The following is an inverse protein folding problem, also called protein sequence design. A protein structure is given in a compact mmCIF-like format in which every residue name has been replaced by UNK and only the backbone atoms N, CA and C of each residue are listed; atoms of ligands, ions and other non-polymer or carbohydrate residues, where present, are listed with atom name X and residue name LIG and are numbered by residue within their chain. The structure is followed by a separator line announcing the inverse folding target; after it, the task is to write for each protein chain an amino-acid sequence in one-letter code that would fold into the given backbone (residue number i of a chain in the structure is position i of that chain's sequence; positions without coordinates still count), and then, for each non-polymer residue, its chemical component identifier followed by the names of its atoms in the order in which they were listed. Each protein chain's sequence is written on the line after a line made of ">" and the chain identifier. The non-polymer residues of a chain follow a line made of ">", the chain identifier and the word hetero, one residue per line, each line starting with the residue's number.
data_IF_982319009049
#
_entry.id   IF_982319009049
#
_cell.length_a   1.000
_cell.length_b   1.000
_cell.length_c   1.000
_cell.angle_alpha   90.00
_cell.angle_beta   90.00
_cell.angle_gamma   90.00
#
_symmetry.space_group_name_H-M   'P 1'
#
loop_
_entity.id
_entity.type
_entity.pdbx_description
1 polymer ?
#
# COMPACT_ATOMS: atom_id res chain seq x y z
N UNK A 1 -0.23 29.11 6.00
CA UNK A 1 -1.32 27.36 6.15
C UNK A 1 0.02 26.55 6.30
N UNK A 2 -0.13 25.91 7.13
CA UNK A 2 0.79 24.85 7.67
C UNK A 2 0.23 23.83 7.04
N UNK A 3 0.99 23.08 5.78
CA UNK A 3 0.91 21.87 5.13
C UNK A 3 0.87 20.54 6.07
N UNK A 4 -0.03 19.75 6.16
CA UNK A 4 0.08 18.39 6.22
C UNK A 4 1.45 17.75 6.23
N UNK A 5 2.25 17.42 7.08
CA UNK A 5 3.88 16.77 7.42
C UNK A 5 4.08 15.59 7.56
N UNK A 6 3.89 14.55 6.61
CA UNK A 6 3.77 13.39 6.82
C UNK A 6 5.15 12.65 6.75
N UNK A 7 5.64 11.80 7.71
CA UNK A 7 7.09 11.32 7.89
C UNK A 7 6.75 10.11 7.10
N UNK A 8 8.09 9.76 6.46
CA UNK A 8 8.23 8.56 5.31
C UNK A 8 8.77 7.80 6.07
N UNK A 9 8.04 6.41 6.56
CA UNK A 9 8.36 5.45 6.94
C UNK A 9 9.11 3.98 6.57
N UNK A 10 9.78 3.35 7.18
CA UNK A 10 9.70 2.11 6.56
C UNK A 10 9.02 0.83 6.70
N UNK A 11 8.62 -0.03 5.92
CA UNK A 11 8.01 -1.19 5.82
C UNK A 11 8.23 -1.87 6.85
N UNK A 12 7.78 -2.71 8.29
CA UNK A 12 8.10 -3.31 9.07
C UNK A 12 6.97 -4.15 9.86
N UNK A 13 7.04 -5.03 9.97
CA UNK A 13 5.90 -6.02 10.23
C UNK A 13 5.11 -5.43 11.38
N UNK A 14 5.67 -4.51 12.04
CA UNK A 14 5.27 -3.83 13.90
C UNK A 14 3.98 -2.72 13.04
N UNK A 15 5.17 -1.80 12.31
CA UNK A 15 4.63 -0.32 11.67
C UNK A 15 2.94 -0.73 10.37
N UNK A 16 3.13 -1.86 9.87
CA UNK A 16 2.46 -1.94 8.95
C UNK A 16 1.05 -2.98 9.11
N UNK A 17 1.33 -3.78 10.28
CA UNK A 17 0.08 -4.66 11.03
C UNK A 17 -1.47 -3.69 11.12
N UNK A 18 -1.95 -3.00 11.02
CA UNK A 18 -3.01 -2.16 11.12
C UNK A 18 -3.27 -1.92 9.75
N UNK A 19 -2.94 -1.85 8.57
CA UNK A 19 -3.11 -1.67 7.15
C UNK A 19 -3.06 -3.49 6.14
N UNK A 20 -2.21 -4.40 7.00
CA UNK A 20 -1.85 -5.54 5.76
C UNK A 20 -0.97 -6.58 6.64
N UNK A 21 -0.23 -7.26 5.68
CA UNK A 21 0.83 -7.98 5.94
C UNK A 21 2.13 -7.97 5.17
N UNK A 22 3.09 -7.52 5.69
CA UNK A 22 4.02 -7.96 5.05
C UNK A 22 4.62 -8.97 4.17
N UNK A 23 4.65 -9.23 2.88
CA UNK A 23 5.15 -10.42 2.35
C UNK A 23 6.24 -10.66 2.90
N UNK A 24 6.71 -11.29 3.43
CA UNK A 24 7.86 -11.77 4.05
C UNK A 24 7.99 -13.02 4.78
N UNK A 25 8.86 -13.92 4.56
CA UNK A 25 9.13 -15.24 5.33
C UNK A 25 9.36 -14.88 7.04
N UNK A 26 8.88 -15.54 7.28
CA UNK A 26 9.01 -15.35 9.60
C UNK A 26 9.75 -16.14 9.62
N UNK A 27 10.60 -15.87 10.75
CA UNK A 27 11.30 -16.54 11.25
C UNK A 27 10.54 -17.80 12.30
N UNK A 28 9.53 -17.64 12.30
CA UNK A 28 9.01 -18.04 13.31
C UNK A 28 8.26 -19.51 12.47
N UNK A 29 8.39 -19.65 11.49
CA UNK A 29 7.31 -20.28 10.11
C UNK A 29 7.86 -21.69 10.91
N UNK A 30 6.82 -22.69 10.84
CA UNK A 30 6.87 -24.25 11.13
C UNK A 30 7.55 -25.17 10.28
N UNK A 31 7.43 -24.86 8.68
CA UNK A 31 7.76 -25.07 7.59
C UNK A 31 8.94 -23.99 7.09
N UNK A 32 10.18 -24.50 7.17
CA UNK A 32 11.50 -24.03 6.68
C UNK A 32 11.44 -23.59 5.50
N UNK A 33 10.19 -24.46 4.42
CA UNK A 33 10.63 -24.17 3.36
C UNK A 33 9.62 -23.21 2.34
N UNK A 34 8.32 -23.01 3.07
CA UNK A 34 6.95 -22.50 2.35
C UNK A 34 6.10 -22.53 3.84
N UNK A 35 6.12 -21.11 3.70
CA UNK A 35 4.99 -20.41 4.63
C UNK A 35 3.55 -20.20 3.63
N UNK A 36 2.24 -19.93 4.22
CA UNK A 36 1.17 -19.29 3.87
C UNK A 36 1.04 -18.31 4.52
N UNK A 37 1.25 -17.46 3.93
CA UNK A 37 0.93 -15.80 4.75
C UNK A 37 -0.38 -15.46 4.47
N UNK A 38 -1.37 -15.43 3.71
CA UNK A 38 -2.48 -15.22 3.75
C UNK A 38 -3.37 -16.18 2.49
N UNK A 39 -4.69 -16.34 2.97
CA UNK A 39 -5.44 -17.00 2.16
C UNK A 39 -6.38 -16.28 1.98
N UNK A 40 -7.57 -16.18 0.78
CA UNK A 40 -8.87 -15.80 0.28
C UNK A 40 -9.63 -17.15 -0.09
N UNK A 41 -10.51 -17.18 0.39
CA UNK A 41 -11.58 -18.81 0.34
C UNK A 41 -12.45 -18.72 -0.54
N UNK A 42 -13.32 -17.04 -0.25
CA UNK A 42 -14.53 -16.57 -0.71
C UNK A 42 -14.36 -16.36 -2.27
N UNK A 43 -13.52 -15.54 -2.96
CA UNK A 43 -13.35 -15.07 -3.74
C UNK A 43 -12.00 -15.62 -4.56
N UNK A 44 -11.94 -15.87 -6.06
CA UNK A 44 -10.58 -15.57 -6.77
C UNK A 44 -9.72 -14.56 -7.14
N UNK A 45 -8.50 -14.96 -7.37
CA UNK A 45 -8.03 -13.53 -7.50
C UNK A 45 -7.24 -13.50 -9.20
N UNK A 46 -6.99 -12.49 -9.09
CA UNK A 46 -6.31 -12.13 -10.59
C UNK A 46 -4.99 -11.05 -9.86
N UNK A 47 -4.44 -11.54 -10.85
CA UNK A 47 -2.58 -10.58 -10.89
C UNK A 47 -2.87 -9.88 -12.05
N UNK A 48 -2.20 -8.41 -11.89
CA UNK A 48 -2.15 -7.15 -12.71
C UNK A 48 -0.91 -7.03 -12.42
N UNK A 49 -0.21 -6.03 -12.91
CA UNK A 49 0.59 -4.73 -13.52
C UNK A 49 0.39 -3.63 -13.10
N UNK A 50 0.45 -2.85 -11.79
CA UNK A 50 0.39 -1.55 -12.06
C UNK A 50 1.08 -0.40 -12.18
N UNK A 51 1.09 0.56 -12.95
CA UNK A 51 1.66 1.55 -13.30
C UNK A 51 1.51 3.15 -12.71
N UNK A 52 2.29 3.43 -11.95
CA UNK A 52 2.49 4.53 -11.01
C UNK A 52 3.15 5.35 -11.99
N UNK A 53 2.56 7.25 -12.24
CA UNK A 53 3.07 8.10 -12.38
C UNK A 53 2.74 9.59 -11.86
N UNK A 54 1.40 9.42 -11.30
CA UNK A 54 0.93 10.33 -10.47
C UNK A 54 2.31 11.01 -9.17
N UNK A 55 2.58 12.23 -9.04
CA UNK A 55 3.47 12.31 -7.89
C UNK A 55 2.71 12.93 -7.08
N UNK A 56 1.54 13.09 -6.69
CA UNK A 56 0.56 13.58 -5.97
C UNK A 56 -0.52 12.66 -5.64
N UNK A 57 -1.24 12.43 -5.01
CA UNK A 57 -2.30 12.12 -4.32
C UNK A 57 -3.87 12.86 -4.51
N UNK A 58 -4.76 12.86 -4.95
CA UNK A 58 -6.00 13.37 -4.88
C UNK A 58 -7.17 12.67 -3.83
N UNK A 59 -6.82 11.45 -4.04
CA UNK A 59 -7.70 10.71 -2.95
C UNK A 59 -7.27 9.63 -2.69
N UNK A 60 -7.32 8.76 -1.60
CA UNK A 60 -7.65 7.66 -1.46
C UNK A 60 -8.59 6.58 -2.13
N UNK A 61 -8.72 5.60 -2.56
CA UNK A 61 -9.24 4.27 -2.88
C UNK A 61 -9.03 3.21 -1.41
N UNK A 62 -10.24 2.61 -1.34
CA UNK A 62 -10.74 1.28 -0.49
C UNK A 62 -11.40 0.49 -1.43
N UNK A 63 -10.96 -0.81 -1.14
CA UNK A 63 -11.74 -2.21 -1.64
C UNK A 63 -12.25 -3.17 -0.55
N UNK A 64 -13.59 -2.79 -0.16
CA UNK A 64 -14.15 -3.04 0.82
C UNK A 64 -14.31 -5.09 1.37
N UNK A 65 -14.08 -5.00 -0.32
CA UNK A 65 -14.63 -6.79 -0.47
C UNK A 65 -13.25 -7.72 -0.57
N UNK A 66 -12.10 -6.84 -0.97
CA UNK A 66 -10.71 -7.38 -1.62
C UNK A 66 -9.69 -7.05 -0.61
N UNK A 67 -8.80 -7.92 -0.50
CA UNK A 67 -6.92 -8.02 0.02
C UNK A 67 -6.28 -7.65 -1.75
N UNK A 68 -5.42 -6.62 -1.64
CA UNK A 68 -4.92 -6.13 -2.46
C UNK A 68 -3.55 -6.50 -2.28
N UNK A 69 -2.46 -7.03 -2.69
CA UNK A 69 -0.94 -6.84 -3.05
C UNK A 69 -0.14 -5.97 -3.91
N UNK A 70 0.79 -5.09 -3.26
CA UNK A 70 1.61 -4.45 -4.30
C UNK A 70 3.28 -4.78 -3.91
N UNK A 71 3.53 -5.87 -4.73
CA UNK A 71 4.99 -5.96 -5.22
C UNK A 71 5.87 -5.56 -6.08
N UNK A 72 6.81 -4.73 -5.56
CA UNK A 72 7.59 -3.91 -6.16
C UNK A 72 8.58 -4.86 -7.85
N UNK A 73 8.43 -3.93 -8.64
CA UNK A 73 8.94 -4.20 -9.42
C UNK A 73 10.24 -3.46 -10.88
N UNK A 74 10.03 -2.43 -10.56
CA UNK A 74 10.49 -0.92 -10.73
C UNK A 74 10.43 0.19 -10.58
N UNK A 75 11.78 1.00 -10.34
CA UNK A 75 11.09 2.22 -9.67
C UNK A 75 10.63 2.35 -8.15
N UNK A 76 10.71 3.52 -7.89
CA UNK A 76 10.36 4.11 -6.07
C UNK A 76 8.75 4.46 -6.06
N UNK A 77 7.96 3.93 -5.24
CA UNK A 77 7.14 4.71 -4.31
C UNK A 77 6.54 4.56 -3.23
N UNK A 78 5.73 5.47 -2.95
CA UNK A 78 4.83 5.51 -1.62
C UNK A 78 3.69 5.29 -1.55
N UNK A 79 3.78 4.23 -0.92
CA UNK A 79 1.95 3.66 0.10
C UNK A 79 1.72 4.47 0.75
N UNK A 80 0.20 5.25 0.51
CA UNK A 80 -0.29 6.08 1.75
C UNK A 80 -1.08 4.72 2.02
N UNK A 81 -1.85 5.05 3.61
CA UNK A 81 -2.52 3.96 4.07
C UNK A 81 -3.46 4.67 5.39
N UNK A 82 -4.44 4.38 5.33
CA UNK A 82 -5.33 5.01 6.48
C UNK A 82 -6.49 3.44 6.74
N UNK A 83 -6.26 3.95 8.27
CA UNK A 83 -7.78 2.12 8.56
C UNK A 83 -9.08 3.30 8.71
N UNK A 84 -10.02 1.38 8.07
CA UNK A 84 -10.60 1.94 7.48
C UNK A 84 -12.07 2.95 8.29
N UNK A 85 -11.90 2.90 9.44
CA UNK A 85 -12.50 4.33 10.17
C UNK A 85 -12.27 5.48 10.16
N UNK A 86 -10.64 6.01 9.55
CA UNK A 86 -9.70 6.93 10.00
C UNK A 86 -8.98 6.84 8.39
N UNK A 87 -9.99 7.73 7.73
CA UNK A 87 -9.36 7.79 6.45
C UNK A 87 -8.38 9.25 6.47
N UNK A 88 -8.75 10.13 7.84
CA UNK A 88 -7.84 11.01 7.54
C UNK A 88 -5.94 11.03 8.62
N UNK A 89 -6.16 10.01 8.82
CA UNK A 89 -5.06 9.13 9.94
C UNK A 89 -4.00 8.76 8.77
N UNK A 90 -3.63 9.20 7.91
CA UNK A 90 -3.06 9.02 6.58
C UNK A 90 -1.00 8.47 7.47
N UNK A 91 -1.00 7.47 7.01
CA UNK A 91 0.41 7.09 6.88
C UNK A 91 1.05 7.12 5.37
N UNK A 92 2.75 7.21 5.72
CA UNK A 92 2.92 7.13 4.55
C UNK A 92 4.17 6.05 4.55
N UNK A 93 4.36 5.14 3.10
CA UNK A 93 5.67 4.12 3.78
C UNK A 93 6.42 4.08 2.23
N UNK A 94 7.49 3.93 2.38
CA UNK A 94 8.38 3.64 0.89
C UNK A 94 7.78 2.24 0.77
N UNK A 95 7.30 2.08 -0.21
CA UNK A 95 6.92 0.81 -1.02
C UNK A 95 8.24 -0.05 -1.23
N UNK A 96 9.09 -0.35 -1.19
CA UNK A 96 10.43 -1.10 -1.49
C UNK A 96 10.30 -2.22 -1.45
N UNK A 97 9.04 -2.84 -0.37
CA UNK A 97 9.06 -4.58 0.00
C UNK A 97 6.98 -4.85 -0.43
N UNK A 98 7.73 -6.22 -1.13
CA UNK A 98 5.99 -6.61 -0.64
C UNK A 98 4.90 -6.93 0.25
N UNK A 99 3.94 -5.90 0.15
CA UNK A 99 2.82 -5.96 0.86
C UNK A 99 1.60 -6.68 0.32
N UNK A 100 0.64 -7.01 1.25
CA UNK A 100 -0.63 -7.19 1.13
C UNK A 100 -1.69 -6.30 2.16
N UNK A 101 -2.57 -5.30 1.30
CA UNK A 101 -3.63 -4.58 2.38
C UNK A 101 -4.40 -5.58 2.73
N UNK A 102 -5.27 -5.04 3.69
CA UNK A 102 -6.18 -5.88 4.34
C UNK A 102 -7.87 -5.25 3.36
N UNK A 103 -8.82 -6.03 3.64
CA UNK A 103 -9.86 -5.58 3.13
C UNK A 103 -10.65 -4.16 4.04
N UNK A 104 -10.99 -3.33 2.93
CA UNK A 104 -11.34 -1.97 3.66
C UNK A 104 -9.96 -0.87 4.29
N UNK A 105 -9.22 -1.56 3.45
CA UNK A 105 -7.93 0.10 3.92
C UNK A 105 -7.42 0.96 3.05
N UNK A 106 -8.14 2.15 3.24
CA UNK A 106 -7.53 3.48 2.44
C UNK A 106 -6.45 2.87 2.28
N UNK A 107 -5.94 3.57 0.91
CA UNK A 107 -4.95 3.60 0.13
C UNK A 107 -4.38 4.28 -1.13
N UNK A 108 -3.51 4.74 -1.62
CA UNK A 108 -2.72 5.71 -2.78
C UNK A 108 -1.65 4.95 -3.12
N UNK A 109 -0.75 5.10 -4.23
CA UNK A 109 0.22 4.70 -4.12
C UNK A 109 0.56 6.25 -5.24
N UNK A 110 1.76 6.88 -5.29
CA UNK A 110 2.50 7.78 -5.49
C UNK A 110 4.05 7.05 -6.24
N UNK A 111 4.04 8.18 -7.08
CA UNK A 111 5.53 7.97 -8.02
C UNK A 111 6.58 8.27 -7.30
N UNK A 112 8.15 8.08 -6.69
CA UNK A 112 9.13 8.95 -6.69
C UNK A 112 10.06 9.16 -7.41
N UNK A 113 9.95 7.77 -8.57
CA UNK A 113 10.78 7.92 -9.48
C UNK A 113 9.65 8.61 -10.46
N UNK A 114 10.20 8.81 -11.59
CA UNK A 114 9.60 9.13 -13.45
C UNK A 114 8.14 7.96 -13.24
N UNK A 115 8.31 6.58 -13.19
CA UNK A 115 7.27 5.94 -13.38
C UNK A 115 7.53 4.69 -11.62
N UNK A 116 6.93 4.09 -11.58
CA UNK A 116 7.10 2.96 -10.50
C UNK A 116 6.08 1.73 -10.85
N UNK A 117 6.31 0.47 -10.95
CA UNK A 117 5.76 -0.64 -11.76
C UNK A 117 5.36 -1.52 -10.07
N UNK A 118 4.07 -2.11 -10.30
CA UNK A 118 4.13 -3.16 -9.42
C UNK A 118 3.13 -4.26 -9.59
N UNK A 119 3.44 -5.79 -9.12
CA UNK A 119 2.79 -6.45 -9.15
C UNK A 119 1.68 -6.82 -8.46
N UNK A 120 0.08 -6.63 -8.70
CA UNK A 120 -0.52 -6.55 -7.61
C UNK A 120 -1.59 -7.98 -7.96
N UNK A 121 -2.07 -8.69 -6.54
CA UNK A 121 -3.01 -9.57 -6.83
C UNK A 121 -4.13 -9.03 -5.93
N UNK A 122 -5.20 -9.29 -6.67
CA UNK A 122 -6.74 -9.16 -5.90
C UNK A 122 -7.32 -9.77 -6.10
N UNK A 123 -8.74 -9.75 -5.72
CA UNK A 123 -9.56 -10.49 -5.67
C UNK A 123 -10.10 -10.57 -7.22
N UNK A 124 -10.77 -11.22 -8.06
CA UNK A 124 -11.04 -10.80 -9.30
C UNK A 124 -12.33 -9.95 -9.23
N UNK A 125 -12.95 -9.86 -8.96
CA UNK A 125 -14.03 -8.98 -8.62
C UNK A 125 -13.71 -8.24 -7.84
N UNK A 126 -13.84 -6.94 -7.98
CA UNK A 126 -13.46 -5.71 -7.10
C UNK A 126 -14.76 -4.19 -6.91
N UNK A 127 -14.90 -4.08 -5.96
CA UNK A 127 -15.56 -3.10 -5.35
C UNK A 127 -14.87 -2.03 -5.20
N UNK A 128 -14.55 -0.56 -5.36
CA UNK A 128 -13.99 0.65 -4.67
C UNK A 128 -14.58 1.34 -4.32
N UNK A 129 -14.46 2.35 -3.02
CA UNK A 129 -14.49 4.05 -2.60
C UNK A 129 -13.80 4.49 -2.44
N UNK A 130 -14.03 5.44 -2.92
CA UNK A 130 -13.08 6.81 -2.86
C UNK A 130 -13.07 8.13 -2.07
N UNK A 131 -12.11 8.66 -0.89
CA UNK A 131 -12.15 9.55 -0.35
C UNK A 131 -11.43 10.30 -0.78
N UNK A 132 -11.62 11.43 -1.13
CA UNK A 132 -11.19 12.67 -1.78
C UNK A 132 -10.35 13.17 -0.60
N UNK A 133 -9.27 13.79 -1.15
CA UNK A 133 -7.87 14.36 -0.05
C UNK A 133 -8.69 15.86 -0.46
N UNK A 134 -8.43 16.78 1.04
CA UNK A 134 -8.52 18.25 1.00
C UNK A 134 -7.89 19.09 0.36
N UNK A 135 -6.20 18.38 0.32
CA UNK A 135 -5.46 19.24 -0.39
C UNK A 135 -4.30 17.72 -0.93
N UNK A 136 -4.30 18.16 -2.51
CA UNK A 136 -3.19 16.68 -3.17
C UNK A 136 -2.39 16.55 -2.06
N UNK A 137 -1.72 15.47 -1.81
CA UNK A 137 -0.51 14.89 -1.22
C UNK A 137 0.38 14.56 -1.81
N UNK A 138 1.71 15.42 -1.37
CA UNK A 138 2.94 14.89 -2.60
C UNK A 138 4.42 14.86 -1.82
N UNK A 139 4.91 14.15 -2.31
CA UNK A 139 6.39 14.13 -1.18
C UNK A 139 7.57 15.43 -2.21
N UNK A 140 8.53 15.39 -0.89
CA UNK A 140 9.81 16.22 -1.49
C UNK A 140 10.64 16.06 -0.82
N UNK A 141 11.86 15.50 -1.05
CA UNK A 141 12.90 14.73 -0.36
C UNK A 141 13.78 16.09 -0.54
N UNK A 142 13.86 16.38 1.17
CA UNK A 142 14.68 17.40 1.44
C UNK A 142 16.10 16.96 1.75
N UNK A 143 17.39 17.35 1.10
CA UNK A 143 18.81 16.78 1.61
C UNK A 143 19.07 17.55 2.54
N UNK A 144 19.39 17.21 4.09
CA UNK A 144 20.00 17.14 4.99
C UNK A 144 21.17 18.12 4.73
N UNK A 145 21.40 19.33 4.91
CA UNK A 145 23.25 19.63 4.75
C UNK A 145 23.70 18.73 5.78
#
# INVERSE_FOLDING_TARGET
>A
MAGLTLTLEPITRERFAPFGRLIAFSEQSPDERFEVLLTEDAQPWRIAVFRVRQHKAERLECHPGSMESFEPMAGAGILLCAEPHTPHEIHAFLLDTPVCLYKGVWHEVIALSQEALYKITENREVSSQFHPLEHPLGFQIQNIE
#
